data_IF_708080366281
#
_entry.id   IF_708080366281
#
_cell.length_a   1.000
_cell.length_b   1.000
_cell.length_c   1.000
_cell.angle_alpha   90.00
_cell.angle_beta   90.00
_cell.angle_gamma   90.00
#
_symmetry.space_group_name_H-M   'P 1'
#
loop_
_entity.id
_entity.type
_entity.pdbx_description
1 polymer ?
#
# COMPACT_ATOMS: atom_id res chain seq x y z
N UNK A 1 52.74 -27.54 6.71
CA UNK A 1 52.20 -25.58 6.32
C UNK A 1 50.38 -25.43 6.51
N UNK A 2 50.31 -25.30 7.98
CA UNK A 2 48.51 -25.19 7.97
C UNK A 2 47.83 -24.17 7.59
N UNK A 3 47.28 -24.29 6.92
CA UNK A 3 46.23 -23.23 5.96
C UNK A 3 45.43 -22.45 6.43
N UNK A 4 45.91 -21.34 7.27
CA UNK A 4 45.31 -20.19 8.33
C UNK A 4 44.07 -19.77 7.77
N UNK A 5 43.28 -19.83 6.50
CA UNK A 5 42.42 -19.57 5.86
C UNK A 5 41.36 -19.93 6.29
N UNK A 6 41.60 -21.36 6.37
CA UNK A 6 40.02 -22.30 6.67
C UNK A 6 39.98 -21.62 8.55
N UNK A 7 40.83 -21.47 9.09
CA UNK A 7 40.91 -21.26 10.87
C UNK A 7 39.80 -19.88 10.51
N UNK A 8 40.29 -19.04 10.09
CA UNK A 8 39.71 -17.69 10.16
C UNK A 8 38.27 -17.74 9.79
N UNK A 9 37.84 -18.31 8.74
CA UNK A 9 36.44 -18.81 8.39
C UNK A 9 35.40 -19.69 9.12
N UNK A 10 36.05 -20.26 10.28
CA UNK A 10 35.34 -21.08 10.80
C UNK A 10 34.96 -20.49 12.23
N UNK A 11 36.08 -19.24 12.30
CA UNK A 11 35.97 -18.35 13.91
C UNK A 11 35.04 -17.27 13.23
N UNK A 12 34.96 -16.78 12.19
CA UNK A 12 33.38 -15.95 12.38
C UNK A 12 32.24 -16.25 11.81
N UNK A 13 32.11 -17.62 11.17
CA UNK A 13 30.78 -18.39 11.51
C UNK A 13 30.63 -19.04 13.04
N UNK A 14 31.59 -19.20 13.39
CA UNK A 14 30.98 -19.92 15.17
C UNK A 14 30.76 -18.31 16.32
N UNK A 15 31.39 -17.05 15.70
CA UNK A 15 31.30 -15.70 16.35
C UNK A 15 29.37 -15.36 15.48
N UNK A 16 29.44 -15.56 14.64
CA UNK A 16 27.65 -14.98 14.08
C UNK A 16 27.09 -16.14 14.79
N UNK A 17 27.17 -17.32 15.42
CA UNK A 17 26.16 -18.62 15.78
C UNK A 17 26.42 -17.86 17.09
N UNK A 18 27.27 -17.57 17.44
CA UNK A 18 27.62 -17.32 18.73
C UNK A 18 26.55 -16.34 19.69
N UNK A 19 26.82 -15.03 18.90
CA UNK A 19 25.78 -13.63 18.73
C UNK A 19 24.74 -14.06 18.84
N UNK A 20 24.02 -14.97 17.70
CA UNK A 20 22.54 -15.44 17.95
C UNK A 20 21.95 -16.11 19.59
N UNK A 21 22.94 -16.37 20.08
CA UNK A 21 22.77 -17.46 21.59
C UNK A 21 22.69 -16.68 23.12
N UNK A 22 23.25 -15.68 22.41
CA UNK A 22 23.63 -14.25 24.14
C UNK A 22 22.39 -13.47 23.77
N UNK A 23 20.93 -13.71 24.32
CA UNK A 23 19.93 -12.64 24.35
C UNK A 23 19.61 -11.99 23.63
N UNK A 24 19.21 -12.60 22.14
CA UNK A 24 18.58 -11.65 21.36
C UNK A 24 17.64 -10.70 21.62
N UNK A 25 18.51 -9.58 21.94
CA UNK A 25 17.49 -8.54 22.12
C UNK A 25 15.72 -8.59 21.13
N UNK A 26 14.97 -8.30 22.45
CA UNK A 26 13.48 -8.76 21.52
C UNK A 26 13.03 -7.57 21.07
N UNK A 27 13.16 -7.70 19.89
CA UNK A 27 12.56 -6.18 19.16
C UNK A 27 11.41 -5.50 19.39
N UNK A 28 10.27 -7.08 19.20
CA UNK A 28 8.89 -7.47 19.78
C UNK A 28 8.65 -6.10 20.66
N UNK A 29 9.44 -6.53 22.18
CA UNK A 29 8.75 -5.66 22.63
C UNK A 29 9.32 -4.10 22.86
N UNK A 30 10.12 -3.63 22.27
CA UNK A 30 10.60 -2.14 21.54
C UNK A 30 9.39 -1.90 20.74
N UNK A 31 8.71 -2.64 19.95
CA UNK A 31 7.63 -2.27 19.00
C UNK A 31 6.45 -1.95 20.02
N UNK A 32 6.09 -3.25 20.82
CA UNK A 32 4.72 -3.05 21.69
C UNK A 32 5.19 -1.77 22.68
N UNK A 33 6.55 -1.37 23.42
CA UNK A 33 5.65 -0.51 23.98
C UNK A 33 5.91 0.92 23.50
N UNK A 34 6.60 0.83 22.34
CA UNK A 34 6.11 1.81 21.46
C UNK A 34 5.09 2.53 20.77
N UNK A 35 4.57 1.52 20.68
CA UNK A 35 3.10 1.50 20.25
C UNK A 35 2.07 1.92 21.59
N UNK A 36 2.41 0.93 22.79
CA UNK A 36 1.66 1.38 23.82
C UNK A 36 2.06 3.04 24.30
N UNK A 37 3.12 3.60 24.19
CA UNK A 37 3.51 5.22 24.18
C UNK A 37 2.90 5.87 23.20
N UNK A 38 2.58 5.46 22.08
CA UNK A 38 2.19 5.93 21.01
C UNK A 38 0.45 6.21 21.11
N UNK A 39 0.06 5.12 21.51
CA UNK A 39 -1.78 5.16 22.10
C UNK A 39 -1.89 5.51 23.42
N UNK A 40 -1.32 5.44 24.19
CA UNK A 40 -1.52 6.03 25.68
C UNK A 40 -1.96 4.63 26.03
N UNK A 41 -1.76 3.65 25.48
CA UNK A 41 -2.35 2.41 26.35
C UNK A 41 -1.42 1.74 27.60
N UNK A 42 -1.83 2.02 28.92
CA UNK A 42 -1.27 1.64 29.98
C UNK A 42 -0.34 2.67 30.53
N UNK A 43 0.27 3.42 29.74
CA UNK A 43 1.56 4.67 30.17
C UNK A 43 1.07 5.83 29.42
N UNK A 44 1.29 6.88 29.73
CA UNK A 44 1.03 8.26 29.46
C UNK A 44 1.34 8.27 27.47
N UNK A 45 0.40 8.42 27.35
CA UNK A 45 0.82 9.16 25.54
C UNK A 45 2.03 10.17 25.44
N UNK A 46 3.29 9.97 24.54
CA UNK A 46 4.14 10.21 24.45
C UNK A 46 4.87 9.82 23.01
N UNK A 47 4.96 10.76 22.30
CA UNK A 47 5.66 10.79 21.08
C UNK A 47 6.81 10.62 21.26
N UNK A 48 7.76 11.18 21.60
CA UNK A 48 9.42 11.39 21.61
C UNK A 48 9.65 9.88 22.28
N UNK A 49 9.02 9.55 23.01
CA UNK A 49 9.22 7.71 23.85
C UNK A 49 9.01 6.78 22.90
N UNK A 50 7.51 6.92 22.56
CA UNK A 50 7.26 6.26 21.38
C UNK A 50 8.22 6.18 19.99
N UNK A 51 8.54 7.23 19.67
CA UNK A 51 9.70 7.44 18.24
C UNK A 51 10.75 6.73 18.71
N UNK A 52 11.39 6.61 19.89
CA UNK A 52 12.64 6.30 20.32
C UNK A 52 12.92 4.66 20.35
N UNK A 53 11.37 4.05 20.81
CA UNK A 53 11.43 3.16 21.35
C UNK A 53 10.90 2.20 19.74
N UNK A 54 10.71 2.86 18.95
CA UNK A 54 10.15 2.07 17.82
C UNK A 54 11.19 2.40 16.62
N UNK A 55 12.15 3.39 16.48
CA UNK A 55 13.62 3.24 15.67
C UNK A 55 13.96 2.10 16.36
N UNK A 56 14.63 1.83 17.98
CA UNK A 56 15.44 0.99 18.49
C UNK A 56 14.81 -0.44 17.76
N UNK A 57 13.16 -0.68 17.82
CA UNK A 57 13.05 -2.08 17.26
C UNK A 57 13.07 -1.90 15.73
N UNK A 58 13.30 -0.99 14.93
CA UNK A 58 13.23 -0.97 13.60
C UNK A 58 14.62 -0.95 12.97
N UNK A 59 15.36 -0.42 13.97
CA UNK A 59 17.03 -0.83 13.96
C UNK A 59 17.61 -2.35 14.36
N UNK A 60 16.66 -2.84 15.01
CA UNK A 60 16.77 -4.26 15.30
C UNK A 60 15.93 -5.37 13.94
N UNK A 61 15.81 -4.58 13.39
CA UNK A 61 14.89 -5.40 12.13
C UNK A 61 13.18 -5.83 12.34
N UNK A 62 12.89 -5.44 13.34
CA UNK A 62 11.55 -5.69 13.47
C UNK A 62 10.76 -4.72 12.38
N UNK A 63 10.10 -5.39 11.30
CA UNK A 63 9.53 -5.23 9.96
C UNK A 63 8.21 -4.10 9.91
N UNK A 64 7.39 -4.71 10.98
CA UNK A 64 6.38 -3.42 11.22
C UNK A 64 6.89 -2.41 11.79
N UNK A 65 7.51 -2.51 13.36
CA UNK A 65 8.70 -1.31 13.29
C UNK A 65 9.52 -0.06 11.83
N UNK A 66 10.42 -0.77 11.03
CA UNK A 66 10.42 -0.07 10.19
C UNK A 66 9.62 0.53 9.06
N UNK A 67 8.54 -0.14 8.80
CA UNK A 67 7.30 0.72 8.05
C UNK A 67 6.48 1.66 8.84
N UNK A 68 6.34 1.60 10.09
CA UNK A 68 5.60 2.54 10.96
C UNK A 68 6.96 3.73 11.26
N UNK A 69 8.19 3.67 11.45
CA UNK A 69 8.82 4.63 11.11
C UNK A 69 8.87 5.22 9.93
N UNK A 70 8.91 4.63 8.99
CA UNK A 70 8.99 5.14 7.71
C UNK A 70 7.32 5.96 7.53
N UNK A 71 6.23 5.21 8.25
CA UNK A 71 4.95 6.43 7.62
C UNK A 71 4.88 7.40 8.68
N UNK A 72 6.04 7.93 9.60
CA UNK A 72 5.95 8.63 10.48
C UNK A 72 6.89 10.11 9.24
N UNK A 73 8.42 9.75 8.77
CA UNK A 73 8.76 10.60 7.84
C UNK A 73 8.23 10.95 6.41
N UNK A 74 7.05 9.67 6.23
CA UNK A 74 6.86 10.07 5.00
C UNK A 74 5.32 11.24 5.41
N UNK A 75 4.69 11.23 6.34
CA UNK A 75 3.45 11.78 7.13
C UNK A 75 4.02 13.43 7.68
N UNK A 76 4.99 13.05 8.30
CA UNK A 76 5.28 14.21 9.06
C UNK A 76 4.60 14.81 10.34
N UNK A 77 4.18 13.18 10.98
CA UNK A 77 3.06 12.86 12.39
C UNK A 77 3.63 13.10 13.37
N UNK A 78 4.69 12.92 13.83
CA UNK A 78 5.56 13.01 15.20
C UNK A 78 7.30 13.33 14.94
N UNK A 79 7.76 13.08 13.77
CA UNK A 79 8.67 14.10 12.87
C UNK A 79 8.57 15.14 11.50
N UNK A 80 9.51 15.71 11.58
CA UNK A 80 9.41 16.26 10.18
C UNK A 80 9.34 15.17 9.08
N UNK A 81 8.89 15.85 8.22
CA UNK A 81 8.41 15.00 6.72
C UNK A 81 9.33 15.40 5.84
N UNK A 82 10.19 13.92 6.19
CA UNK A 82 11.14 13.82 5.58
C UNK A 82 11.10 12.44 4.42
N UNK A 83 10.26 12.59 3.23
CA UNK A 83 10.03 11.50 2.44
C UNK A 83 10.94 10.34 1.77
N UNK A 84 12.56 10.98 2.17
CA UNK A 84 13.62 10.66 1.75
C UNK A 84 14.18 9.18 2.97
N UNK A 85 13.71 9.95 4.13
CA UNK A 85 13.87 8.75 5.27
C UNK A 85 12.94 7.90 5.20
N UNK A 86 11.48 7.96 4.90
CA UNK A 86 10.42 6.99 4.70
C UNK A 86 10.91 5.96 3.68
N UNK A 87 11.83 6.40 2.70
CA UNK A 87 12.35 5.58 1.52
C UNK A 87 13.46 4.61 1.86
N UNK A 88 14.29 4.66 2.98
CA UNK A 88 15.16 4.28 3.51
C UNK A 88 14.54 3.14 4.35
N UNK A 89 13.58 3.55 5.42
CA UNK A 89 12.62 2.75 5.66
C UNK A 89 12.01 1.49 5.34
N UNK A 90 11.14 2.00 4.68
CA UNK A 90 10.34 1.06 3.83
C UNK A 90 11.32 0.27 2.91
N UNK A 91 12.19 0.70 2.37
CA UNK A 91 13.42 -0.43 1.81
C UNK A 91 13.95 -1.41 2.60
N UNK A 92 14.10 -1.36 4.16
CA UNK A 92 14.81 -2.34 4.78
C UNK A 92 13.25 -3.12 5.12
N UNK A 93 12.45 -2.62 5.12
CA UNK A 93 10.85 -3.89 5.62
C UNK A 93 11.00 -4.58 4.04
N UNK A 94 10.95 -3.78 2.78
CA UNK A 94 10.37 -4.55 1.52
C UNK A 94 11.90 -5.72 1.15
N UNK A 95 12.60 -5.25 1.35
CA UNK A 95 14.06 -6.22 1.59
C UNK A 95 13.79 -7.79 2.41
N UNK A 96 12.80 -7.41 3.18
CA UNK A 96 12.52 -8.71 4.26
C UNK A 96 11.33 -9.26 3.64
N UNK A 97 10.91 -8.86 2.69
CA UNK A 97 9.76 -9.23 2.07
C UNK A 97 8.30 -8.83 2.12
N UNK A 98 8.44 -7.73 3.01
CA UNK A 98 7.63 -6.96 3.52
C UNK A 98 6.67 -6.28 2.57
N UNK A 99 5.03 -6.66 2.17
CA UNK A 99 4.03 -5.84 0.86
C UNK A 99 3.83 -4.99 1.20
N UNK A 100 4.27 -4.40 2.45
CA UNK A 100 3.38 -3.04 2.87
C UNK A 100 4.53 -2.11 2.43
N UNK A 101 5.96 -2.35 2.82
CA UNK A 101 6.75 -1.83 2.58
C UNK A 101 7.46 -1.40 1.12
N UNK A 102 7.32 -2.63 0.51
CA UNK A 102 7.47 -2.78 -0.81
C UNK A 102 6.43 -2.06 -1.81
N UNK A 103 5.11 -1.50 -1.32
CA UNK A 103 4.28 -1.22 -2.45
C UNK A 103 4.22 0.69 -2.02
N UNK A 104 4.76 0.96 -0.78
CA UNK A 104 4.97 2.44 -0.30
C UNK A 104 6.10 2.79 -0.33
N UNK A 105 7.19 1.79 -0.77
CA UNK A 105 8.43 2.15 -1.35
C UNK A 105 8.21 2.34 -3.05
N UNK A 106 7.71 1.61 -3.48
CA UNK A 106 7.00 1.63 -4.84
C UNK A 106 6.28 2.52 -5.39
N UNK A 107 5.50 3.39 -4.31
CA UNK A 107 5.07 4.62 -4.59
C UNK A 107 6.03 5.95 -4.74
N UNK A 108 6.37 5.76 -3.20
CA UNK A 108 7.65 6.85 -3.77
C UNK A 108 8.00 7.18 -5.01
N UNK A 109 8.81 5.83 -4.99
CA UNK A 109 9.63 5.81 -6.54
C UNK A 109 8.44 6.37 -7.93
N UNK A 110 7.27 6.00 -7.96
CA UNK A 110 6.24 5.98 -8.70
C UNK A 110 5.82 7.92 -8.85
N UNK A 111 5.74 8.86 -7.78
CA UNK A 111 5.48 9.83 -7.27
C UNK A 111 6.17 10.72 -7.38
N UNK A 112 8.03 10.41 -6.79
CA UNK A 112 8.80 11.08 -7.00
C UNK A 112 9.04 11.49 -5.75
N UNK A 113 8.38 11.48 -4.52
CA UNK A 113 8.51 11.93 -3.21
C UNK A 113 9.79 11.58 -2.45
N UNK A 114 10.90 12.42 -2.45
CA UNK A 114 11.41 11.93 -1.41
C UNK A 114 12.67 11.01 -2.05
N UNK A 115 12.75 10.79 -3.47
CA UNK A 115 13.36 10.27 -4.58
C UNK A 115 12.94 10.27 -5.70
N UNK A 116 13.96 10.33 -6.65
CA UNK A 116 14.11 10.10 -8.10
C UNK A 116 12.76 9.99 -8.56
N UNK A 117 11.32 10.42 -9.21
CA UNK A 117 10.46 9.45 -10.03
C UNK A 117 11.17 8.41 -10.56
N UNK A 118 11.14 7.01 -10.58
CA UNK A 118 11.84 5.80 -11.14
C UNK A 118 10.77 4.78 -11.35
N UNK A 119 10.21 4.65 -12.33
CA UNK A 119 9.17 3.28 -12.81
C UNK A 119 9.82 2.28 -13.00
N UNK A 120 10.68 1.86 -13.10
CA UNK A 120 11.74 0.90 -13.05
C UNK A 120 12.29 0.24 -12.11
N UNK A 121 12.26 1.30 -10.72
CA UNK A 121 12.42 0.62 -9.67
C UNK A 121 10.90 0.83 -8.97
N UNK A 122 10.09 1.32 -9.20
CA UNK A 122 8.81 1.46 -8.36
C UNK A 122 7.87 -0.17 -9.06
N UNK A 123 8.28 -0.76 -9.94
CA UNK A 123 7.03 -2.11 -11.04
C UNK A 123 7.93 -3.06 -9.95
N UNK A 124 9.04 -3.57 -10.17
CA UNK A 124 8.99 -4.69 -9.58
C UNK A 124 8.66 -4.72 -7.72
N UNK A 125 8.74 -3.60 -6.82
CA UNK A 125 8.24 -3.56 -5.51
C UNK A 125 7.03 -3.73 -5.76
N UNK A 126 6.13 -2.86 -7.06
CA UNK A 126 4.43 -3.16 -6.61
C UNK A 126 4.11 -4.15 -7.65
N UNK A 127 4.71 -5.19 -7.74
CA UNK A 127 4.84 -6.07 -8.18
C UNK A 127 4.62 -7.52 -7.30
N UNK A 128 5.52 -7.01 -6.74
CA UNK A 128 6.00 -8.05 -5.35
C UNK A 128 4.75 -7.55 -4.19
N UNK A 129 4.18 -6.63 -4.22
CA UNK A 129 3.65 -6.35 -3.13
C UNK A 129 1.77 -6.74 -4.02
N UNK A 130 1.56 -6.72 -4.99
CA UNK A 130 0.47 -7.33 -5.97
C UNK A 130 0.48 -8.56 -6.17
N UNK A 131 1.64 -9.59 -6.04
CA UNK A 131 1.64 -11.10 -5.74
C UNK A 131 0.98 -11.19 -5.06
N UNK A 132 1.20 -10.55 -3.60
CA UNK A 132 0.99 -11.09 -2.05
C UNK A 132 -0.36 -10.48 -1.86
N UNK A 133 -1.26 -9.73 -2.88
CA UNK A 133 -2.78 -9.54 -2.93
C UNK A 133 -2.90 -8.43 -2.32
N UNK A 134 -2.09 -7.50 -2.09
CA UNK A 134 -1.51 -6.28 -1.60
C UNK A 134 -2.82 -5.10 -2.92
N UNK A 135 -3.72 -4.55 -2.21
CA UNK A 135 -4.33 -3.97 -2.66
C UNK A 135 -3.86 -2.73 -3.40
N UNK A 136 -3.06 -1.52 -3.00
CA UNK A 136 -2.70 -0.68 -3.13
C UNK A 136 -1.33 -0.96 -4.03
N UNK A 137 -0.59 -2.43 -4.24
CA UNK A 137 0.30 -2.39 -4.47
C UNK A 137 -0.32 -3.25 -5.97
N UNK A 138 -0.96 -3.71 -5.87
CA UNK A 138 -2.06 -3.93 -7.58
C UNK A 138 -2.36 -2.60 -8.01
N UNK A 139 -2.91 -1.45 -7.62
CA UNK A 139 -3.49 -0.26 -7.67
C UNK A 139 -2.41 0.26 -8.51
N UNK A 140 -0.79 0.67 -7.62
CA UNK A 140 -0.24 1.41 -8.12
C UNK A 140 0.47 0.92 -9.54
N UNK A 141 0.65 -0.16 -9.27
CA UNK A 141 1.59 -1.68 -10.39
C UNK A 141 0.44 -1.46 -11.85
N UNK A 142 -0.97 -1.04 -11.63
CA UNK A 142 -1.92 -0.94 -12.40
C UNK A 142 -1.33 0.88 -13.28
N UNK A 143 -1.04 2.14 -12.53
CA UNK A 143 -0.53 2.76 -12.46
C UNK A 143 0.64 3.13 -13.36
N UNK A 144 1.71 2.39 -13.19
CA UNK A 144 2.80 2.19 -13.79
C UNK A 144 2.61 1.41 -15.02
N UNK A 145 2.07 0.38 -15.52
CA UNK A 145 1.48 -0.17 -16.27
C UNK A 145 1.00 1.08 -17.58
N UNK A 146 -0.30 1.50 -16.69
CA UNK A 146 -0.64 2.86 -17.46
C UNK A 146 0.19 4.08 -18.26
N UNK A 147 0.80 4.35 -17.30
CA UNK A 147 2.06 5.09 -17.86
C UNK A 147 2.98 4.58 -18.86
N UNK A 148 2.96 3.17 -19.03
CA UNK A 148 3.82 2.53 -20.05
C UNK A 148 3.06 2.50 -21.08
N UNK A 149 1.79 2.63 -20.84
CA UNK A 149 0.71 2.40 -22.43
C UNK A 149 0.47 0.77 -22.40
N UNK A 150 0.92 0.29 -21.50
CA UNK A 150 0.63 -1.68 -21.29
C UNK A 150 -0.66 -1.80 -20.66
N UNK A 151 -2.15 -1.06 -21.50
CA UNK A 151 -2.72 -0.77 -21.02
C UNK A 151 -3.82 -2.15 -20.57
N UNK A 152 -3.52 -3.19 -21.39
CA UNK A 152 -3.95 -5.13 -21.16
C UNK A 152 -3.09 -5.03 -19.25
N UNK A 153 -2.34 -4.90 -19.32
CA UNK A 153 -1.68 -5.52 -18.00
C UNK A 153 -2.54 -4.04 -16.60
N UNK A 154 -2.50 -3.25 -17.45
CA UNK A 154 -2.81 -2.07 -16.15
C UNK A 154 -4.35 -2.43 -15.85
N UNK A 155 -5.14 -2.79 -16.93
CA UNK A 155 -6.56 -3.52 -16.46
C UNK A 155 -6.83 -4.39 -15.70
N UNK A 156 -5.48 -5.66 -16.16
CA UNK A 156 -5.71 -6.07 -14.97
C UNK A 156 -5.34 -6.19 -13.67
N UNK A 157 -4.42 -5.54 -13.25
CA UNK A 157 -3.72 -4.70 -12.42
C UNK A 157 -5.09 -3.97 -11.45
N UNK A 158 -5.71 -3.16 -12.19
CA UNK A 158 -7.22 -2.22 -11.77
C UNK A 158 -8.23 -3.29 -11.43
N UNK A 159 -8.58 -4.34 -12.26
CA UNK A 159 -9.67 -4.99 -11.89
C UNK A 159 -9.63 -5.86 -10.71
N UNK A 160 -8.05 -6.13 -10.48
CA UNK A 160 -7.72 -7.12 -9.38
C UNK A 160 -8.00 -6.16 -8.01
N UNK A 161 -7.77 -4.48 -7.92
CA UNK A 161 -7.87 -3.96 -6.88
C UNK A 161 -9.16 -3.48 -6.77
N UNK A 162 -10.02 -3.31 -8.57
CA UNK A 162 -11.43 -3.15 -8.15
C UNK A 162 -12.38 -3.96 -7.49
N UNK A 163 -11.89 -5.46 -7.84
CA UNK A 163 -12.78 -6.42 -7.24
C UNK A 163 -12.82 -6.80 -5.38
N UNK A 164 -11.10 -6.16 -4.96
CA UNK A 164 -11.16 -5.76 -3.40
C UNK A 164 -12.06 -4.71 -3.32
N UNK A 165 -12.47 -3.90 -3.61
CA UNK A 165 -13.37 -2.76 -3.71
C UNK A 165 -12.37 -1.52 -3.19
N UNK A 166 -11.01 -1.12 -3.89
CA UNK A 166 -10.60 0.38 -4.09
C UNK A 166 -11.36 1.09 -4.94
N UNK A 167 -11.81 2.31 -4.72
CA UNK A 167 -13.19 3.11 -5.47
C UNK A 167 -11.88 4.08 -7.04
N UNK A 168 -10.68 4.02 -6.42
CA UNK A 168 -9.64 4.47 -7.29
C UNK A 168 -9.43 3.49 -8.49
N UNK A 169 -9.40 2.35 -8.37
CA UNK A 169 -9.06 1.39 -8.56
C UNK A 169 -9.97 0.72 -10.22
N UNK A 170 -11.52 0.55 -9.32
CA UNK A 170 -12.83 0.72 -10.04
C UNK A 170 -12.81 1.90 -11.61
N UNK A 171 -12.52 3.18 -10.97
CA UNK A 171 -12.61 4.39 -11.55
C UNK A 171 -11.91 4.05 -12.79
N UNK A 172 -10.46 3.31 -12.46
CA UNK A 172 -9.25 3.33 -13.67
C UNK A 172 -10.13 2.37 -14.75
N UNK A 173 -10.40 1.42 -14.26
CA UNK A 173 -11.19 0.19 -14.83
C UNK A 173 -12.23 0.54 -15.83
N UNK A 174 -12.74 1.66 -15.08
CA UNK A 174 -14.30 2.03 -15.97
C UNK A 174 -13.88 2.82 -16.98
N UNK A 175 -12.72 3.78 -16.52
CA UNK A 175 -11.96 4.36 -17.74
C UNK A 175 -11.70 3.38 -19.92
N UNK A 176 -10.36 2.49 -18.67
CA UNK A 176 -10.08 2.17 -19.70
C UNK A 176 -11.48 0.67 -21.09
N UNK A 177 -12.53 0.59 -19.45
CA UNK A 177 -13.44 -0.37 -20.44
C UNK A 177 -14.21 0.68 -21.53
N UNK A 178 -14.36 1.90 -20.99
CA UNK A 178 -15.24 2.97 -21.79
C UNK A 178 -14.71 3.29 -22.98
N UNK A 179 -13.06 3.36 -22.79
CA UNK A 179 -12.32 4.02 -24.23
C UNK A 179 -12.32 2.31 -24.89
N UNK A 180 -12.11 0.98 -24.67
CA UNK A 180 -11.65 0.26 -24.93
C UNK A 180 -10.07 0.03 -25.29
N UNK A 181 -9.15 0.60 -24.19
CA UNK A 181 -7.92 0.77 -23.80
C UNK A 181 -7.96 -0.59 -23.13
N UNK A 182 -6.06 -1.54 -24.21
CA UNK A 182 -6.28 -2.69 -23.30
C UNK A 182 -7.20 -4.13 -23.40
N UNK A 183 -8.51 -3.55 -23.37
CA UNK A 183 -9.28 -4.34 -23.12
C UNK A 183 -10.86 -4.22 -23.78
N UNK A 184 -11.24 -5.55 -24.43
CA UNK A 184 -12.66 -4.57 -24.73
C UNK A 184 -13.60 -3.66 -25.00
N UNK A 185 -13.84 -2.70 -25.32
CA UNK A 185 -14.75 -1.36 -25.27
C UNK A 185 -16.38 -2.50 -24.79
N UNK A 186 -16.55 -1.85 -23.11
CA UNK A 186 -17.92 -1.95 -22.96
C UNK A 186 -18.48 -0.93 -21.96
N UNK A 187 -19.29 0.11 -22.72
CA UNK A 187 -20.01 0.52 -21.82
C UNK A 187 -20.81 0.47 -20.75
N UNK A 188 -21.49 -0.63 -20.92
CA UNK A 188 -22.14 -0.76 -19.60
C UNK A 188 -21.68 -1.39 -18.45
N UNK A 189 -20.29 -2.27 -18.07
CA UNK A 189 -19.51 -2.69 -17.28
C UNK A 189 -18.86 -1.52 -16.89
N UNK A 190 -18.32 -0.56 -17.93
CA UNK A 190 -17.82 0.90 -17.49
C UNK A 190 -18.91 1.43 -16.72
N UNK A 191 -20.15 1.76 -17.44
CA UNK A 191 -21.11 2.42 -16.23
C UNK A 191 -21.28 1.71 -14.74
N UNK A 192 -21.47 0.59 -14.84
CA UNK A 192 -21.22 -0.34 -13.63
C UNK A 192 -20.15 0.32 -12.49
N UNK A 193 -18.59 0.08 -13.08
CA UNK A 193 -17.81 0.09 -12.09
C UNK A 193 -17.70 1.86 -11.66
N UNK A 194 -18.35 2.51 -12.80
CA UNK A 194 -18.33 4.33 -12.10
C UNK A 194 -19.10 4.18 -11.23
N UNK A 195 -20.40 3.47 -11.00
CA UNK A 195 -21.14 3.39 -10.41
C UNK A 195 -21.05 3.08 -8.99
N UNK A 196 -20.09 1.95 -8.53
CA UNK A 196 -19.57 1.61 -7.65
C UNK A 196 -18.28 2.38 -6.64
N UNK A 197 -17.39 2.81 -7.68
CA UNK A 197 -16.50 3.96 -7.51
C UNK A 197 -17.35 4.96 -6.57
N UNK A 198 -18.19 5.65 -7.86
CA UNK A 198 -19.17 6.91 -7.24
C UNK A 198 -19.47 6.94 -5.72
N UNK A 199 -20.43 5.62 -5.14
CA UNK A 199 -21.06 5.05 -4.44
C UNK A 199 -19.94 4.87 -2.97
N UNK A 200 -18.90 4.45 -3.34
CA UNK A 200 -17.65 4.17 -2.58
C UNK A 200 -16.74 5.82 -2.08
N UNK A 201 -17.80 6.78 -2.57
CA UNK A 201 -16.88 8.40 -2.42
C UNK A 201 -16.24 8.85 -3.44
N UNK A 202 -16.04 8.19 -4.31
CA UNK A 202 -15.26 8.83 -5.82
C UNK A 202 -15.89 9.85 -6.51
N UNK A 203 -15.46 11.21 -6.77
CA UNK A 203 -16.19 12.04 -6.82
C UNK A 203 -16.07 12.16 -8.52
N UNK A 204 -14.94 11.60 -8.55
CA UNK A 204 -13.90 11.86 -10.11
C UNK A 204 -15.03 11.15 -11.26
N UNK A 205 -15.87 10.33 -10.44
CA UNK A 205 -16.86 9.39 -11.44
C UNK A 205 -18.05 10.17 -12.48
N UNK A 206 -17.78 11.34 -11.09
CA UNK A 206 -19.23 11.93 -11.71
C UNK A 206 -19.85 12.60 -12.97
N UNK A 207 -18.64 13.12 -13.62
CA UNK A 207 -18.76 13.26 -14.89
C UNK A 207 -18.98 12.09 -16.54
N UNK A 208 -18.40 11.09 -16.02
CA UNK A 208 -18.44 9.86 -16.74
C UNK A 208 -19.38 9.11 -16.80
N UNK A 209 -20.17 9.45 -15.60
CA UNK A 209 -21.86 8.85 -14.72
C UNK A 209 -22.20 9.53 -16.09
N UNK A 210 -22.68 10.79 -15.69
CA UNK A 210 -23.24 11.45 -16.81
C UNK A 210 -23.22 11.55 -18.49
N UNK A 211 -21.81 11.02 -18.91
CA UNK A 211 -21.88 10.95 -20.11
C UNK A 211 -22.50 9.37 -20.77
N UNK A 212 -22.11 8.66 -19.97
CA UNK A 212 -22.55 6.84 -20.18
C UNK A 212 -23.88 6.76 -20.04
N UNK A 213 -24.76 7.43 -19.49
CA UNK A 213 -26.04 7.41 -18.93
C UNK A 213 -26.85 7.97 -20.12
N UNK A 214 -26.38 9.00 -20.71
CA UNK A 214 -26.85 9.12 -22.01
C UNK A 214 -26.71 8.35 -23.18
N UNK A 215 -25.74 8.05 -23.20
CA UNK A 215 -25.49 7.21 -23.92
C UNK A 215 -26.31 5.58 -24.13
N UNK A 216 -26.49 4.92 -22.98
CA UNK A 216 -26.93 3.55 -22.76
C UNK A 216 -28.58 3.59 -22.54
N UNK A 217 -29.35 4.62 -22.43
CA UNK A 217 -30.41 4.67 -22.14
C UNK A 217 -31.04 3.77 -20.96
N UNK A 218 -32.28 4.49 -20.13
CA UNK A 218 -32.98 4.26 -19.43
C UNK A 218 -32.85 2.89 -18.37
N UNK A 219 -33.20 1.62 -19.92
CA UNK A 219 -33.49 0.33 -19.61
C UNK A 219 -31.77 -0.39 -18.76
N UNK A 220 -30.76 -0.13 -20.09
CA UNK A 220 -29.66 0.06 -19.50
C UNK A 220 -29.03 0.36 -18.22
N UNK A 221 -28.97 1.38 -17.68
CA UNK A 221 -29.03 2.13 -16.73
C UNK A 221 -29.53 1.58 -15.54
N UNK A 222 -30.78 0.89 -15.04
CA UNK A 222 -31.26 0.35 -14.07
C UNK A 222 -31.06 -1.07 -14.51
N UNK A 223 -30.22 -1.37 -15.57
CA UNK A 223 -29.70 -2.79 -14.52
C UNK A 223 -28.09 -3.05 -14.62
N UNK A 224 -27.99 -1.64 -14.79
CA UNK A 224 -26.30 -1.58 -14.27
C UNK A 224 -25.98 -0.78 -12.87
N UNK A 225 -27.38 -0.77 -12.39
CA UNK A 225 -27.65 0.15 -10.89
C UNK A 225 -27.91 -1.66 -10.31
N UNK A 226 -28.42 -2.43 -11.09
CA UNK A 226 -28.72 -3.53 -9.86
C UNK A 226 -27.46 -4.52 -10.38
N UNK A 227 -26.51 -4.43 -11.03
CA UNK A 227 -25.58 -5.11 -11.16
C UNK A 227 -24.57 -4.17 -10.33
N UNK A 228 -24.06 -3.10 -9.94
CA UNK A 228 -23.45 -2.57 -8.91
C UNK A 228 -23.57 -2.59 -7.39
N UNK A 229 -25.18 -3.03 -7.36
CA UNK A 229 -25.18 -3.38 -5.88
C UNK A 229 -25.27 -4.71 -5.61
N UNK A 230 -24.81 -5.39 -6.44
CA UNK A 230 -24.47 -6.77 -6.78
C UNK A 230 -23.10 -7.06 -6.47
N UNK A 231 -21.79 -6.39 -7.09
CA UNK A 231 -20.65 -5.63 -6.71
C UNK A 231 -20.29 -5.29 -5.59
N UNK A 232 -21.32 -4.42 -4.93
CA UNK A 232 -20.61 -3.47 -3.50
C UNK A 232 -21.63 -4.89 -2.60
N UNK A 233 -22.53 -5.24 -2.79
CA UNK A 233 -22.43 -6.44 -1.47
C UNK A 233 -21.43 -7.52 -1.64
N UNK A 234 -20.60 -7.66 -2.71
CA UNK A 234 -19.56 -9.03 -2.30
C UNK A 234 -18.23 -8.21 -2.24
N UNK A 235 -17.99 -6.80 -2.07
CA UNK A 235 -16.82 -6.02 -2.17
C UNK A 235 -16.56 -5.83 -0.78
N UNK A 236 -17.78 -5.47 0.02
CA UNK A 236 -18.13 -5.02 1.53
C UNK A 236 -17.56 -6.07 2.26
N UNK A 237 -17.97 -7.37 1.90
CA UNK A 237 -17.18 -8.22 2.58
C UNK A 237 -15.56 -8.32 3.16
N UNK A 238 -15.23 -8.40 2.08
CA UNK A 238 -13.61 -8.16 2.00
C UNK A 238 -12.72 -6.83 2.17
N UNK A 239 -13.49 -5.61 1.83
CA UNK A 239 -12.88 -4.70 2.45
C UNK A 239 -12.95 -3.80 4.06
N UNK A 240 -14.12 -4.27 4.96
CA UNK A 240 -14.22 -4.63 5.89
C UNK A 240 -12.99 -5.01 7.00
N UNK A 241 -12.37 -5.98 6.35
CA UNK A 241 -11.08 -6.66 6.95
C UNK A 241 -9.81 -5.84 6.92
N UNK A 242 -10.35 -4.58 6.73
CA UNK A 242 -8.49 -3.65 5.95
C UNK A 242 -8.62 -2.12 6.97
N UNK A 243 -8.97 -2.42 7.68
CA UNK A 243 -9.28 -0.74 8.83
C UNK A 243 -9.85 0.28 8.21
N UNK A 244 -9.11 1.38 8.53
CA UNK A 244 -9.83 2.77 7.10
C UNK A 244 -10.04 2.27 6.22
N UNK A 245 -10.82 1.98 5.34
CA UNK A 245 -11.90 1.03 3.95
C UNK A 245 -9.87 1.58 3.18
N UNK A 246 -9.20 0.62 3.43
CA UNK A 246 -7.80 0.30 2.40
C UNK A 246 -6.50 1.19 3.54
N UNK A 247 -6.19 1.35 4.45
CA UNK A 247 -5.59 1.32 5.26
C UNK A 247 -5.38 0.18 6.20
N UNK A 248 -3.64 -0.37 6.18
CA UNK A 248 -2.88 -1.54 6.77
C UNK A 248 -3.56 -1.73 8.13
N UNK A 249 -3.89 -2.35 8.68
CA UNK A 249 -4.63 -2.47 10.26
C UNK A 249 -3.69 -1.67 10.99
N UNK A 250 -2.51 -2.19 10.57
CA UNK A 250 -1.26 -1.51 11.85
C UNK A 250 -1.25 -0.35 11.87
N UNK A 251 -1.48 0.35 10.61
CA UNK A 251 -1.66 2.13 10.96
C UNK A 251 -3.12 2.09 11.03
N UNK A 252 -4.42 1.31 11.17
CA UNK A 252 -5.56 2.36 11.88
C UNK A 252 -5.49 2.73 13.07
N UNK A 253 -4.32 2.43 14.16
CA UNK A 253 -4.26 2.73 15.24
C UNK A 253 -3.27 4.20 15.15
N UNK A 254 -2.42 4.61 14.52
CA UNK A 254 -1.89 5.64 14.31
C UNK A 254 -2.74 6.25 14.44
N UNK A 255 -2.82 7.51 15.26
CA UNK A 255 -3.72 8.81 15.20
C UNK A 255 -3.48 10.19 13.94
N UNK A 256 -3.30 9.69 13.18
CA UNK A 256 -2.70 10.26 11.68
C UNK A 256 -3.31 10.43 10.59
N UNK A 257 -3.57 11.19 9.72
CA UNK A 257 -3.86 11.14 8.24
C UNK A 257 -2.77 10.22 7.42
N UNK A 258 -3.66 9.56 6.48
CA UNK A 258 -2.06 9.16 5.53
C UNK A 258 -1.50 10.06 4.98
N UNK A 259 -0.50 9.71 4.05
CA UNK A 259 0.01 10.71 3.45
C UNK A 259 -0.68 11.39 2.44
N UNK A 260 -0.76 12.95 2.36
CA UNK A 260 -0.97 13.47 1.16
C UNK A 260 -1.36 13.16 0.09
N UNK A 261 -0.86 12.79 -0.18
CA UNK A 261 -1.31 11.90 -1.99
C UNK A 261 -2.08 10.97 -1.56
N UNK A 262 -2.21 10.02 -0.32
CA UNK A 262 -3.03 9.14 0.24
C UNK A 262 -4.68 9.14 0.81
N UNK A 263 -4.30 10.60 1.43
CA UNK A 263 -5.58 10.87 1.97
C UNK A 263 -6.95 10.69 1.36
N UNK A 264 -6.80 11.27 -0.19
CA UNK A 264 -8.08 10.60 -1.06
C UNK A 264 -8.62 9.42 -0.87
N UNK A 265 -8.13 8.14 -0.92
CA UNK A 265 -8.35 6.99 -0.19
C UNK A 265 -9.10 6.54 0.92
N UNK A 266 -8.78 7.78 2.13
CA UNK A 266 -9.09 7.92 3.15
C UNK A 266 -10.47 8.42 3.41
N UNK A 267 -11.64 9.18 2.29
CA UNK A 267 -12.59 9.69 2.45
C UNK A 267 -13.64 8.97 2.15
#
# INVERSE_FOLDING_TARGET
MCNWRVVLLGFVLAAASAAQKGGAIDSTKYYDRGMNALLGSGISHNNQTALQLLKTSAELGHVPAQTVVGYFYDTGTIVALEPGQAAEWYRKAADQGDSLGAWLLGRLYYTGSGVGRDLSRAEPLLQSAASQGDVFGQYFLGLVKLDRQDYAKAATSFRQAAEQGLPQAQYQLALLLKDGKGVGQNRFEAYVWLLVSWNAGNQAASSDLAFLEGDLGSTQVEKAKTRARELENTATRSVVAHGCTGWPGEFAAVPSPPPPDLQRFCR
#
